data_IF_700566597147
#
_entry.id   IF_700566597147
#
_cell.length_a   1.000
_cell.length_b   1.000
_cell.length_c   1.000
_cell.angle_alpha   90.00
_cell.angle_beta   90.00
_cell.angle_gamma   90.00
#
_symmetry.space_group_name_H-M   'P 1'
#
loop_
_entity.id
_entity.type
_entity.pdbx_description
1 polymer ?
#
# COMPACT_ATOMS: atom_id res chain seq x y z
N UNK A 1 -24.18 24.18 48.63
CA UNK A 1 -24.21 23.05 48.53
C UNK A 1 -24.59 22.66 46.88
N UNK A 2 -24.22 21.42 46.55
CA UNK A 2 -24.10 21.47 44.73
C UNK A 2 -22.57 22.33 44.13
N UNK A 3 -21.53 21.95 44.88
CA UNK A 3 -20.52 21.90 43.31
C UNK A 3 -19.37 20.47 44.42
N UNK A 4 -19.74 19.31 43.86
CA UNK A 4 -19.05 18.33 43.66
C UNK A 4 -19.58 17.13 42.73
N UNK A 5 -19.95 17.52 41.41
CA UNK A 5 -20.21 15.98 40.57
C UNK A 5 -19.33 15.80 39.19
N UNK A 6 -18.69 16.71 39.00
CA UNK A 6 -17.91 16.82 37.49
C UNK A 6 -16.18 16.71 37.81
N UNK A 7 -15.95 16.06 38.66
CA UNK A 7 -14.78 15.73 38.89
C UNK A 7 -14.06 14.33 38.59
N UNK A 8 -14.49 13.68 37.98
CA UNK A 8 -14.12 11.78 37.79
C UNK A 8 -14.38 11.17 36.31
N UNK A 9 -13.63 10.94 35.61
CA UNK A 9 -13.49 10.71 34.57
C UNK A 9 -12.56 11.60 33.67
N UNK A 10 -11.51 11.76 33.81
CA UNK A 10 -10.32 12.62 32.90
C UNK A 10 -8.87 12.49 33.53
N UNK A 11 -8.71 11.36 34.09
CA UNK A 11 -7.32 10.97 34.47
C UNK A 11 -6.92 9.79 34.53
N UNK A 12 -7.03 8.92 33.70
CA UNK A 12 -5.64 7.58 33.72
C UNK A 12 -5.56 6.95 32.55
N UNK A 13 -4.41 7.42 31.79
CA UNK A 13 -3.35 6.89 31.18
C UNK A 13 -2.75 7.91 30.46
N UNK A 14 -1.50 7.87 30.18
CA UNK A 14 -0.69 8.66 29.79
C UNK A 14 0.66 9.62 30.94
N UNK A 15 1.69 9.40 30.71
CA UNK A 15 2.98 9.58 31.53
C UNK A 15 3.12 8.75 32.08
N UNK A 16 3.89 7.87 31.94
CA UNK A 16 5.47 7.06 32.03
C UNK A 16 6.03 6.41 30.95
N UNK A 17 6.30 6.87 29.85
CA UNK A 17 8.02 5.86 28.89
C UNK A 17 8.02 7.15 28.35
N UNK A 18 8.45 8.25 28.36
CA UNK A 18 9.69 9.16 27.75
C UNK A 18 10.45 10.13 28.79
N UNK A 19 11.63 9.46 29.25
CA UNK A 19 12.35 9.81 30.07
C UNK A 19 13.96 8.51 30.06
N UNK A 20 14.40 8.41 29.20
CA UNK A 20 15.24 7.76 29.45
C UNK A 20 16.24 7.37 27.91
N UNK A 21 16.89 8.84 27.31
CA UNK A 21 17.85 8.69 26.51
C UNK A 21 17.88 9.84 25.63
N UNK A 22 18.41 11.39 26.71
CA UNK A 22 19.42 12.03 25.68
C UNK A 22 20.14 12.74 26.92
N UNK A 23 21.61 11.79 26.42
CA UNK A 23 22.63 11.99 27.14
C UNK A 23 24.11 11.49 26.38
N UNK A 24 24.91 12.46 26.08
CA UNK A 24 26.10 12.64 24.79
C UNK A 24 26.15 12.37 23.50
N UNK A 25 26.21 14.19 23.00
CA UNK A 25 27.09 13.95 21.66
C UNK A 25 27.64 15.21 21.94
N UNK A 26 28.68 15.44 22.16
CA UNK A 26 29.54 16.12 21.78
C UNK A 26 31.15 16.01 21.68
N UNK A 27 31.51 16.45 20.91
CA UNK A 27 33.01 15.53 20.57
C UNK A 27 33.79 14.41 19.87
N UNK A 28 33.90 14.33 18.55
CA UNK A 28 34.68 13.99 18.09
C UNK A 28 34.71 14.09 16.60
N UNK A 29 35.39 15.71 16.21
CA UNK A 29 35.48 16.01 14.74
C UNK A 29 36.99 14.74 13.96
N UNK A 30 36.55 14.00 13.60
CA UNK A 30 37.88 13.88 12.44
C UNK A 30 37.31 12.38 11.54
N UNK A 31 36.01 12.41 10.53
CA UNK A 31 36.22 11.88 9.67
C UNK A 31 37.17 11.27 8.63
N UNK A 32 38.04 10.38 8.79
CA UNK A 32 38.95 9.76 8.46
C UNK A 32 38.19 8.98 7.67
N UNK A 33 38.61 8.60 6.24
CA UNK A 33 37.66 7.63 4.88
C UNK A 33 38.34 6.61 5.24
N UNK A 34 36.90 5.07 5.43
CA UNK A 34 37.35 3.98 6.13
C UNK A 34 36.38 3.56 4.46
N UNK A 35 37.19 3.31 3.10
CA UNK A 35 36.50 2.41 2.13
C UNK A 35 36.26 1.23 2.18
N UNK A 36 34.98 0.39 3.18
CA UNK A 36 34.84 -0.83 2.47
C UNK A 36 34.72 -1.07 1.50
N UNK A 37 35.30 -2.37 1.10
CA UNK A 37 35.87 -3.24 0.33
C UNK A 37 34.09 -4.26 -0.24
N UNK A 38 33.49 -3.59 -1.11
CA UNK A 38 32.53 -4.44 -2.07
C UNK A 38 31.31 -3.22 -2.44
N UNK A 39 31.75 -2.54 -3.62
CA UNK A 39 30.89 -1.69 -4.64
C UNK A 39 30.30 -2.34 -5.76
N UNK A 40 29.15 -3.25 -5.25
CA UNK A 40 28.18 -3.97 -6.53
C UNK A 40 28.54 -2.48 -7.11
N UNK A 41 29.31 -2.03 -8.29
CA UNK A 41 28.71 -0.82 -9.20
C UNK A 41 28.27 -1.28 -10.38
N UNK A 42 27.02 -1.64 -10.16
CA UNK A 42 25.96 -1.01 -11.14
C UNK A 42 26.03 0.49 -11.40
N UNK A 43 26.86 0.24 -12.66
CA UNK A 43 27.09 2.04 -12.96
C UNK A 43 26.14 2.84 -12.78
N UNK A 44 26.42 3.88 -11.96
CA UNK A 44 25.17 4.91 -11.98
C UNK A 44 24.63 5.73 -13.20
N UNK A 45 25.37 5.49 -14.19
CA UNK A 45 25.37 5.79 -15.83
C UNK A 45 23.89 4.52 -16.74
N UNK A 46 24.52 3.60 -15.96
CA UNK A 46 23.18 2.43 -16.53
C UNK A 46 21.64 2.73 -15.75
N UNK A 47 21.65 2.87 -14.37
CA UNK A 47 20.51 3.16 -13.42
C UNK A 47 19.96 4.75 -14.30
N UNK A 48 21.14 5.79 -14.21
CA UNK A 48 20.30 7.34 -14.99
C UNK A 48 19.94 7.13 -16.31
N UNK A 49 20.48 6.14 -17.22
CA UNK A 49 20.14 5.73 -18.63
C UNK A 49 18.75 4.60 -18.69
N UNK A 50 18.43 4.05 -17.55
CA UNK A 50 16.97 3.42 -17.37
C UNK A 50 15.79 4.40 -17.01
N UNK A 51 16.15 5.20 -16.15
CA UNK A 51 15.56 6.50 -16.21
C UNK A 51 14.95 7.49 -17.21
N UNK A 52 15.94 7.66 -17.89
CA UNK A 52 16.20 8.39 -19.04
C UNK A 52 15.32 7.63 -20.19
N UNK A 53 14.63 6.40 -20.39
CA UNK A 53 14.10 6.12 -21.17
C UNK A 53 12.50 6.39 -21.80
N UNK A 54 12.48 7.75 -22.49
CA UNK A 54 11.74 8.35 -22.37
C UNK A 54 10.90 8.16 -23.95
N UNK A 55 9.61 7.83 -24.04
CA UNK A 55 8.51 7.97 -25.12
C UNK A 55 7.40 7.16 -24.67
N UNK A 56 7.63 5.57 -24.69
CA UNK A 56 6.51 4.98 -24.18
C UNK A 56 5.88 4.31 -23.53
N UNK A 57 5.24 4.16 -22.89
CA UNK A 57 4.19 3.50 -21.76
C UNK A 57 4.69 2.32 -21.96
N UNK A 58 5.57 2.23 -20.34
CA UNK A 58 6.20 1.02 -20.18
C UNK A 58 5.33 0.13 -19.51
N UNK A 59 4.02 0.29 -19.47
CA UNK A 59 2.69 -0.60 -19.18
C UNK A 59 1.66 -0.43 -20.04
N UNK A 60 1.31 -2.05 -20.75
CA UNK A 60 0.55 -1.50 -21.77
C UNK A 60 -0.54 -2.82 -21.65
N UNK A 61 -1.81 -2.09 -22.24
CA UNK A 61 -2.97 -2.71 -21.76
C UNK A 61 -3.49 -3.70 -23.19
N UNK A 62 -4.37 -4.57 -22.88
CA UNK A 62 -5.52 -5.44 -23.96
C UNK A 62 -6.39 -3.99 -25.01
N UNK A 63 -6.66 -4.74 -26.11
CA UNK A 63 -6.66 -4.16 -27.40
C UNK A 63 -8.29 -3.11 -26.89
N UNK A 64 -9.06 -3.61 -26.05
CA UNK A 64 -10.40 -2.94 -25.29
C UNK A 64 -9.76 -1.82 -24.55
N UNK A 65 -8.78 -1.36 -24.16
CA UNK A 65 -8.50 -0.15 -23.81
C UNK A 65 -8.60 0.18 -22.08
N UNK A 66 -8.27 1.05 -21.43
CA UNK A 66 -8.18 1.16 -19.86
C UNK A 66 -9.06 1.81 -19.11
N UNK A 67 -9.73 0.73 -18.34
CA UNK A 67 -10.90 1.02 -17.44
C UNK A 67 -10.54 1.26 -16.35
N UNK A 68 -10.09 2.32 -15.60
CA UNK A 68 -9.33 2.63 -14.03
C UNK A 68 -10.42 1.72 -12.98
N UNK A 69 -11.89 1.23 -13.45
CA UNK A 69 -12.63 0.57 -12.11
C UNK A 69 -13.02 -0.90 -12.30
N UNK A 70 -12.46 -1.66 -13.76
CA UNK A 70 -12.61 -2.73 -14.07
C UNK A 70 -10.86 -3.30 -13.59
N UNK A 71 -11.22 -4.48 -13.17
CA UNK A 71 -10.23 -6.08 -12.96
C UNK A 71 -9.48 -6.18 -14.65
N UNK A 72 -8.13 -5.50 -14.34
CA UNK A 72 -7.33 -6.48 -16.29
C UNK A 72 -6.28 -6.42 -16.38
N UNK A 73 -6.24 -7.74 -17.41
CA UNK A 73 -4.88 -7.92 -17.76
C UNK A 73 -3.84 -6.70 -17.76
N UNK A 74 -2.66 -7.30 -17.84
CA UNK A 74 -1.96 -5.95 -18.15
C UNK A 74 -0.31 -6.94 -19.02
N UNK A 75 0.76 -5.98 -19.87
CA UNK A 75 1.14 -6.50 -20.12
C UNK A 75 2.63 -4.75 -20.09
N UNK A 76 3.91 -5.68 -19.53
CA UNK A 76 5.14 -4.40 -19.07
C UNK A 76 6.37 -4.60 -19.36
N UNK A 77 7.21 -3.42 -19.84
CA UNK A 77 8.28 -4.20 -20.10
C UNK A 77 9.51 -4.00 -18.98
N UNK A 78 9.46 -3.90 -17.83
CA UNK A 78 10.40 -3.57 -16.36
C UNK A 78 11.04 -5.00 -16.27
N UNK A 79 10.27 -6.23 -16.66
CA UNK A 79 11.34 -7.21 -16.09
C UNK A 79 12.87 -7.20 -16.15
N UNK A 80 13.26 -6.72 -16.98
CA UNK A 80 15.20 -6.76 -16.85
C UNK A 80 15.42 -5.32 -16.23
N UNK A 81 14.48 -4.55 -15.27
CA UNK A 81 14.76 -2.95 -15.44
C UNK A 81 15.64 -3.29 -13.70
N UNK A 82 17.27 -1.91 -14.38
CA UNK A 82 18.38 -2.79 -13.18
C UNK A 82 17.80 -2.46 -11.93
N UNK A 83 16.74 -1.25 -11.49
CA UNK A 83 16.26 -1.24 -9.87
C UNK A 83 15.41 -2.44 -9.85
N UNK A 84 14.75 -3.69 -10.32
CA UNK A 84 14.21 -4.75 -9.78
C UNK A 84 14.87 -6.25 -10.00
N UNK A 85 16.45 -5.63 -10.53
CA UNK A 85 17.35 -7.03 -10.13
C UNK A 85 17.95 -7.04 -8.62
N UNK A 86 18.02 -8.14 -7.98
CA UNK A 86 18.25 -8.40 -6.77
C UNK A 86 19.58 -7.72 -6.06
N UNK A 87 20.61 -7.65 -6.72
CA UNK A 87 21.53 -6.77 -6.10
C UNK A 87 21.11 -5.23 -5.77
N UNK A 88 20.13 -4.71 -6.56
CA UNK A 88 19.23 -3.64 -6.01
C UNK A 88 18.33 -3.52 -5.35
N UNK A 89 17.44 -4.55 -4.83
CA UNK A 89 16.18 -4.94 -4.23
C UNK A 89 17.12 -4.95 -2.91
N UNK A 90 18.60 -5.69 -2.97
CA UNK A 90 19.26 -5.91 -1.42
C UNK A 90 19.92 -4.40 -1.07
N UNK A 91 20.40 -3.79 -2.16
CA UNK A 91 20.55 -2.63 -1.62
C UNK A 91 19.86 -1.37 -1.07
N UNK A 92 18.43 -1.17 -1.51
CA UNK A 92 17.14 -0.57 -1.35
C UNK A 92 16.82 -1.18 0.11
N UNK A 93 16.64 -2.49 0.35
CA UNK A 93 16.48 -3.28 1.26
C UNK A 93 17.13 -2.62 2.59
N UNK A 94 18.44 -2.70 2.53
CA UNK A 94 19.44 -2.07 3.72
C UNK A 94 18.87 -0.53 4.24
N UNK A 95 18.65 0.42 3.18
CA UNK A 95 18.18 1.47 3.09
C UNK A 95 17.08 1.98 3.97
N UNK A 96 15.79 0.64 3.39
CA UNK A 96 14.62 0.74 4.08
C UNK A 96 13.98 0.25 5.06
N UNK A 97 15.23 -0.85 5.68
CA UNK A 97 15.57 -1.51 7.12
C UNK A 97 15.63 -0.35 8.29
N UNK A 98 16.23 0.54 7.73
CA UNK A 98 16.90 2.25 8.36
C UNK A 98 15.40 2.78 9.37
N UNK A 99 14.88 2.96 8.09
CA UNK A 99 13.73 3.53 8.02
C UNK A 99 12.02 2.80 8.43
N UNK A 100 12.52 1.54 8.78
CA UNK A 100 11.40 0.34 9.33
C UNK A 100 10.59 0.71 8.13
N UNK A 101 10.47 0.54 7.25
CA UNK A 101 10.06 0.23 5.79
C UNK A 101 10.08 -1.08 5.21
N UNK A 102 10.36 -1.92 6.18
CA UNK A 102 10.16 -3.39 5.72
C UNK A 102 9.36 -4.14 6.24
N UNK A 103 8.34 -4.76 5.64
CA UNK A 103 7.40 -6.41 6.56
C UNK A 103 8.12 -7.55 6.46
N UNK A 104 7.99 -8.73 6.81
CA UNK A 104 8.63 -10.07 6.30
C UNK A 104 7.34 -10.78 7.51
N UNK A 105 7.52 -12.02 6.92
CA UNK A 105 6.51 -13.20 7.54
C UNK A 105 6.86 -14.54 7.23
N UNK A 106 7.28 -15.74 8.00
CA UNK A 106 7.49 -16.90 6.96
C UNK A 106 6.46 -17.24 5.70
N UNK A 107 6.56 -18.20 5.35
CA UNK A 107 5.44 -18.68 3.92
C UNK A 107 4.51 -19.58 4.90
N UNK A 108 4.48 -19.67 6.05
CA UNK A 108 3.20 -20.41 6.46
C UNK A 108 1.72 -19.87 6.69
N UNK A 109 1.72 -18.49 5.52
CA UNK A 109 0.47 -17.87 6.00
C UNK A 109 -0.17 -18.64 4.88
N UNK A 110 -1.49 -18.70 5.05
CA UNK A 110 -2.79 -19.16 3.90
C UNK A 110 -3.47 -18.45 4.07
N UNK A 111 -4.48 -18.30 2.21
CA UNK A 111 -5.72 -17.64 1.88
C UNK A 111 -6.31 -16.98 3.18
N UNK A 112 -6.98 -18.21 3.96
CA UNK A 112 -7.91 -17.18 5.37
C UNK A 112 -6.65 -16.46 6.56
N UNK A 113 -5.60 -16.14 6.33
CA UNK A 113 -4.73 -15.73 7.25
C UNK A 113 -5.22 -14.17 7.41
N UNK A 114 -5.68 -13.89 8.26
CA UNK A 114 -5.76 -12.30 8.52
C UNK A 114 -4.36 -11.59 8.34
N UNK A 115 -4.76 -11.01 6.94
CA UNK A 115 -3.52 -10.14 6.26
C UNK A 115 -2.64 -8.92 6.99
N UNK A 116 -3.69 -8.17 8.26
CA UNK A 116 -2.94 -7.38 9.06
C UNK A 116 -2.18 -8.06 10.09
N UNK A 117 -2.39 -9.19 10.56
CA UNK A 117 -1.96 -10.35 11.45
C UNK A 117 -0.85 -10.69 11.19
N UNK A 118 -0.46 -11.21 9.89
CA UNK A 118 0.01 -12.63 9.49
C UNK A 118 1.70 -11.95 9.81
N UNK A 119 2.69 -11.34 9.82
CA UNK A 119 3.57 -10.65 10.58
C UNK A 119 3.92 -11.27 11.85
N UNK A 120 2.42 -10.92 13.13
CA UNK A 120 2.67 -11.28 14.38
C UNK A 120 2.42 -13.02 14.33
N UNK A 121 1.35 -13.51 13.54
CA UNK A 121 1.24 -14.56 13.45
C UNK A 121 2.23 -15.45 12.91
N UNK A 122 3.22 -15.50 12.07
CA UNK A 122 4.25 -15.85 11.34
C UNK A 122 5.46 -15.07 11.55
N UNK A 123 6.24 -14.93 12.21
CA UNK A 123 7.40 -14.23 12.55
C UNK A 123 8.21 -14.58 11.62
N UNK A 124 8.92 -14.22 10.53
CA UNK A 124 10.07 -14.58 10.12
C UNK A 124 11.23 -14.34 11.57
N UNK A 125 12.19 -14.74 11.44
CA UNK A 125 13.37 -14.96 12.67
C UNK A 125 14.76 -14.27 11.69
N UNK A 126 14.69 -14.24 10.71
CA UNK A 126 15.92 -13.82 9.63
C UNK A 126 15.63 -12.54 9.75
N UNK A 127 16.55 -11.71 9.63
CA UNK A 127 17.40 -10.03 9.02
C UNK A 127 16.69 -10.34 7.65
N UNK A 128 16.43 -8.62 6.77
CA UNK A 128 15.70 -8.46 6.32
C UNK A 128 16.78 -8.65 4.98
N UNK A 129 18.36 -8.52 4.84
CA UNK A 129 19.48 -8.42 4.17
C UNK A 129 19.61 -10.53 3.94
N UNK A 130 19.50 -10.95 5.00
CA UNK A 130 20.09 -11.90 5.18
C UNK A 130 18.36 -13.07 4.55
N UNK A 131 17.37 -12.89 4.92
CA UNK A 131 16.12 -13.18 3.63
C UNK A 131 16.14 -13.18 2.60
N UNK A 132 16.24 -11.51 1.94
CA UNK A 132 16.30 -11.61 0.41
C UNK A 132 17.83 -11.88 -0.62
N UNK A 133 19.21 -12.63 0.60
CA UNK A 133 19.94 -12.66 0.21
C UNK A 133 19.74 -14.79 -0.16
N UNK A 134 19.10 -14.79 0.73
CA UNK A 134 18.79 -16.29 0.89
C UNK A 134 17.25 -16.82 0.29
N UNK A 135 16.40 -15.69 -0.57
CA UNK A 135 14.70 -16.12 -0.65
C UNK A 135 14.72 -16.89 -1.07
N UNK A 136 15.66 -18.13 -1.91
CA UNK A 136 14.73 -19.01 -2.25
C UNK A 136 14.76 -20.05 -1.12
N UNK A 137 15.40 -20.26 -0.25
CA UNK A 137 15.30 -20.88 1.13
C UNK A 137 14.48 -20.59 2.10
N UNK A 138 14.84 -19.35 2.12
CA UNK A 138 14.41 -18.60 3.04
C UNK A 138 12.59 -18.83 3.54
N UNK A 139 12.24 -19.39 3.14
CA UNK A 139 10.76 -19.46 3.47
C UNK A 139 9.57 -18.46 3.58
N UNK A 140 10.26 -17.64 2.92
CA UNK A 140 9.66 -16.10 3.65
C UNK A 140 9.16 -15.60 2.60
N UNK A 141 8.22 -14.50 3.08
CA UNK A 141 7.68 -13.47 1.96
C UNK A 141 8.65 -11.79 2.98
N UNK A 142 8.74 -10.91 1.81
CA UNK A 142 9.39 -9.72 2.26
C UNK A 142 8.60 -8.48 1.33
N UNK A 143 8.54 -7.58 1.75
CA UNK A 143 7.74 -6.06 1.58
C UNK A 143 8.60 -5.14 1.55
N UNK A 144 9.22 -4.64 0.58
CA UNK A 144 9.78 -3.59 0.34
C UNK A 144 8.91 -2.64 0.12
N UNK A 145 8.09 -1.90 1.11
CA UNK A 145 7.26 -0.65 1.40
C UNK A 145 7.97 0.68 1.21
N UNK A 146 6.84 1.41 0.87
CA UNK A 146 6.88 2.46 0.13
C UNK A 146 7.85 3.14 -0.41
N UNK A 147 8.42 1.89 -1.31
CA UNK A 147 10.20 2.39 -1.99
C UNK A 147 10.52 3.91 -2.35
N UNK A 148 9.40 4.73 -3.06
CA UNK A 148 9.14 6.01 -3.23
C UNK A 148 9.77 6.81 -2.08
N UNK A 149 9.86 6.87 -0.76
CA UNK A 149 10.52 7.35 0.30
C UNK A 149 12.03 7.58 -0.40
N UNK A 150 12.90 6.33 -0.44
CA UNK A 150 13.79 6.50 -1.34
C UNK A 150 14.03 7.14 -2.75
N UNK A 151 15.12 8.23 -2.58
CA UNK A 151 14.85 9.06 -4.08
C UNK A 151 15.32 8.87 -5.31
N UNK A 152 15.91 7.11 -5.48
CA UNK A 152 15.92 7.03 -6.73
C UNK A 152 14.73 6.22 -7.17
N UNK A 153 13.92 5.22 -6.26
CA UNK A 153 13.32 4.40 -6.19
C UNK A 153 11.76 5.60 -6.37
N UNK A 154 12.02 6.85 -5.96
CA UNK A 154 10.92 8.18 -6.14
C UNK A 154 10.74 8.57 -7.43
N UNK A 155 11.85 8.58 -8.08
CA UNK A 155 11.55 8.77 -9.58
C UNK A 155 11.91 8.11 -10.44
N UNK A 156 11.90 6.48 -10.16
CA UNK A 156 11.31 5.54 -10.52
C UNK A 156 9.46 5.46 -10.76
N UNK A 157 9.19 5.16 -9.72
CA UNK A 157 7.81 5.40 -9.58
C UNK A 157 7.27 6.28 -9.95
N UNK A 158 7.85 7.85 -10.32
CA UNK A 158 7.33 8.87 -10.65
C UNK A 158 6.97 8.53 -12.24
N UNK A 159 8.37 8.11 -13.24
CA UNK A 159 8.48 7.92 -14.21
C UNK A 159 7.24 6.14 -14.88
N UNK A 160 7.19 5.65 -14.08
CA UNK A 160 6.06 4.70 -14.71
C UNK A 160 4.65 5.28 -14.17
N UNK A 161 4.17 6.04 -13.35
CA UNK A 161 2.63 6.41 -13.21
C UNK A 161 2.72 7.79 -14.21
N UNK A 162 3.91 8.73 -14.50
CA UNK A 162 3.29 9.58 -15.64
C UNK A 162 2.74 9.21 -16.61
N UNK A 163 3.87 7.95 -16.92
CA UNK A 163 3.64 7.15 -18.46
C UNK A 163 2.10 6.64 -18.77
N UNK A 164 1.41 6.20 -17.11
CA UNK A 164 0.12 5.73 -17.48
C UNK A 164 -1.00 7.01 -17.03
N UNK A 165 -0.40 7.98 -16.31
CA UNK A 165 -1.60 9.51 -16.44
C UNK A 165 -2.31 9.85 -17.70
N UNK A 166 -1.65 9.75 -18.57
CA UNK A 166 -2.95 10.15 -20.03
C UNK A 166 -4.05 9.36 -20.03
N UNK A 167 -3.72 8.26 -19.81
CA UNK A 167 -5.24 6.72 -19.97
C UNK A 167 -5.85 7.29 -18.99
N UNK A 168 -5.68 7.96 -17.40
CA UNK A 168 -6.32 8.16 -16.31
C UNK A 168 -7.00 9.68 -16.66
N UNK A 169 -6.60 10.46 -16.71
CA UNK A 169 -7.09 11.38 -16.53
C UNK A 169 -8.26 12.04 -17.27
N UNK A 170 -8.32 11.52 -18.14
CA UNK A 170 -10.08 11.75 -19.30
C UNK A 170 -11.02 10.83 -18.49
N UNK A 171 -10.80 10.13 -17.94
CA UNK A 171 -12.00 9.12 -17.17
C UNK A 171 -11.52 8.84 -15.49
N UNK A 172 -10.95 9.13 -15.03
CA UNK A 172 -10.86 9.17 -13.33
C UNK A 172 -9.78 10.16 -13.15
N UNK A 173 -9.74 11.22 -12.78
CA UNK A 173 -8.28 12.40 -12.82
C UNK A 173 -8.26 12.34 -11.65
N UNK A 174 -7.02 13.31 -11.34
CA UNK A 174 -6.71 13.60 -9.96
C UNK A 174 -5.76 12.50 -9.29
N UNK A 175 -4.57 12.29 -10.05
CA UNK A 175 -3.87 11.30 -9.74
C UNK A 175 -3.08 11.87 -8.16
N UNK A 176 -2.76 11.27 -7.62
CA UNK A 176 -2.09 11.36 -6.40
C UNK A 176 -2.14 10.47 -5.56
N UNK A 177 -1.15 10.61 -4.33
CA UNK A 177 -0.47 9.29 -3.36
C UNK A 177 0.63 8.52 -3.89
N UNK A 178 1.04 8.75 -4.65
CA UNK A 178 2.17 7.61 -5.63
C UNK A 178 2.45 7.01 -5.06
N UNK A 179 3.27 5.53 -5.48
CA UNK A 179 3.58 4.59 -4.12
C UNK A 179 3.98 3.41 -4.82
N UNK A 180 5.10 2.74 -5.12
CA UNK A 180 5.59 1.60 -4.64
C UNK A 180 5.71 0.55 -3.98
N UNK A 181 5.84 -0.64 -4.00
CA UNK A 181 5.78 -1.88 -3.16
C UNK A 181 6.66 -3.13 -4.00
N UNK A 182 7.67 -3.16 -3.44
CA UNK A 182 8.25 -4.95 -4.07
C UNK A 182 7.89 -6.18 -3.13
N UNK A 183 7.67 -6.84 -3.39
CA UNK A 183 7.51 -8.24 -2.64
C UNK A 183 8.59 -8.90 -3.58
N UNK A 184 8.66 -9.60 -2.49
CA UNK A 184 9.99 -10.63 -2.45
C UNK A 184 10.01 -11.79 -2.17
N UNK A 185 9.48 -12.88 -2.77
CA UNK A 185 8.98 -13.75 -1.56
C UNK A 185 9.63 -15.47 -2.53
N UNK A 186 9.78 -16.41 -1.79
CA UNK A 186 9.92 -17.73 -1.64
C UNK A 186 9.11 -18.72 -2.33
N UNK A 187 9.38 -19.81 -3.02
CA UNK A 187 8.48 -20.59 -3.62
C UNK A 187 7.04 -20.99 -2.61
N UNK A 188 6.16 -21.37 -2.82
CA UNK A 188 4.87 -21.45 -2.58
C UNK A 188 4.02 -20.51 -1.64
N UNK A 189 4.82 -19.39 -1.43
CA UNK A 189 4.44 -18.26 -0.58
C UNK A 189 2.78 -17.87 -0.93
N UNK A 190 2.52 -17.48 -0.01
CA UNK A 190 1.07 -16.87 -0.03
C UNK A 190 0.60 -15.35 0.41
N UNK A 191 -0.18 -14.65 -0.22
CA UNK A 191 -0.60 -13.52 -0.43
C UNK A 191 -1.99 -13.53 0.69
N UNK A 192 -2.49 -13.48 1.60
CA UNK A 192 -3.82 -13.52 2.25
C UNK A 192 -4.16 -12.63 1.45
N UNK A 193 -6.13 -13.10 1.41
CA UNK A 193 -7.06 -12.74 0.86
C UNK A 193 -7.29 -10.92 2.01
N UNK A 194 -7.53 -10.12 0.84
CA UNK A 194 -7.43 -8.93 1.44
C UNK A 194 -7.74 -7.60 0.28
N UNK A 195 -8.27 -6.49 0.44
CA UNK A 195 -8.24 -5.74 -0.27
C UNK A 195 -7.23 -4.13 0.35
N UNK A 196 -6.63 -3.62 -0.39
CA UNK A 196 -6.14 -2.35 -0.19
C UNK A 196 -6.95 -1.15 -1.30
N UNK A 197 -6.72 0.32 -0.52
CA UNK A 197 -7.17 1.62 -0.45
C UNK A 197 -7.04 2.19 -2.17
N UNK A 198 -5.82 1.91 -2.62
CA UNK A 198 -5.10 2.40 -3.55
C UNK A 198 -5.95 1.23 -5.26
N UNK A 199 -5.90 2.13 -6.21
CA UNK A 199 -5.77 1.71 -7.64
C UNK A 199 -4.30 0.44 -7.82
N UNK A 200 -4.07 -0.47 -8.10
CA UNK A 200 -3.10 -0.97 -8.09
C UNK A 200 -2.69 -1.73 -9.78
N UNK A 201 -1.67 -1.78 -10.11
CA UNK A 201 -1.13 -2.20 -11.28
C UNK A 201 0.31 -3.27 -10.60
N UNK A 202 -0.02 -4.41 -10.88
CA UNK A 202 0.74 -5.27 -9.65
C UNK A 202 1.39 -6.21 -11.18
N UNK A 203 2.83 -5.86 -11.17
CA UNK A 203 3.87 -6.03 -12.36
C UNK A 203 4.69 -7.65 -11.72
N UNK A 204 4.72 -8.69 -12.41
CA UNK A 204 5.60 -9.71 -12.26
C UNK A 204 7.25 -9.36 -13.20
N UNK A 205 7.96 -9.83 -12.17
CA UNK A 205 9.23 -8.93 -12.82
C UNK A 205 9.90 -10.40 -12.77
N UNK A 206 10.20 -11.44 -11.77
CA UNK A 206 10.95 -12.58 -11.88
C UNK A 206 9.84 -13.82 -11.14
N UNK A 207 9.87 -15.10 -11.72
CA UNK A 207 9.42 -16.27 -11.20
C UNK A 207 7.77 -16.81 -11.71
N UNK A 208 6.91 -17.16 -10.91
CA UNK A 208 5.62 -17.69 -11.73
C UNK A 208 4.34 -17.20 -10.34
N UNK A 209 3.10 -16.80 -10.62
CA UNK A 209 2.90 -16.27 -9.55
C UNK A 209 1.18 -16.15 -10.15
N UNK A 210 0.31 -16.98 -9.20
CA UNK A 210 -1.06 -16.84 -9.79
C UNK A 210 -2.15 -15.78 -8.93
N UNK A 211 -2.43 -14.99 -9.78
CA UNK A 211 -3.37 -13.59 -8.64
C UNK A 211 -4.57 -14.24 -8.77
N UNK A 212 -5.61 -14.19 -7.90
CA UNK A 212 -7.02 -13.57 -7.79
C UNK A 212 -7.38 -12.43 -7.47
N UNK A 213 -8.18 -11.98 -7.96
CA UNK A 213 -8.61 -10.60 -7.54
C UNK A 213 -10.43 -10.82 -8.21
N UNK A 214 -10.71 -10.37 -7.31
CA UNK A 214 -12.35 -10.09 -7.50
C UNK A 214 -12.99 -8.55 -7.91
N UNK A 215 -14.09 -8.43 -8.37
CA UNK A 215 -14.61 -7.27 -8.67
C UNK A 215 -14.76 -6.48 -7.67
N UNK A 216 -14.39 -4.92 -7.59
CA UNK A 216 -14.26 -3.88 -6.70
C UNK A 216 -15.68 -3.98 -6.02
N UNK A 217 -16.91 -4.23 -6.41
CA UNK A 217 -18.36 -4.12 -5.96
C UNK A 217 -18.85 -5.48 -5.83
N UNK A 218 -18.01 -6.35 -5.73
CA UNK A 218 -18.52 -7.92 -5.07
C UNK A 218 -18.97 -7.75 -3.84
N UNK A 219 -20.16 -7.84 -3.68
CA UNK A 219 -21.09 -7.42 -2.49
C UNK A 219 -20.74 -8.61 -1.76
N UNK A 220 -20.71 -10.09 -2.11
CA UNK A 220 -20.61 -11.62 -1.74
C UNK A 220 -19.21 -11.73 -0.84
N UNK A 221 -18.23 -11.31 -1.75
CA UNK A 221 -16.93 -11.35 -1.35
C UNK A 221 -16.81 -10.62 -0.72
N UNK A 222 -16.97 -9.27 -0.93
CA UNK A 222 -16.75 -8.36 0.67
C UNK A 222 -18.02 -7.32 0.80
N UNK A 223 -18.82 -7.16 1.44
CA UNK A 223 -19.87 -6.06 1.96
C UNK A 223 -19.86 -5.29 2.21
N UNK A 224 -21.13 -4.22 1.98
CA UNK A 224 -20.55 -2.57 2.51
C UNK A 224 -20.14 -2.19 3.37
N UNK A 225 -20.46 -3.48 4.81
CA UNK A 225 -19.73 -2.91 6.43
C UNK A 225 -18.19 -3.05 6.35
N UNK A 226 -17.55 -4.26 5.38
CA UNK A 226 -16.62 -4.29 5.50
C UNK A 226 -15.75 -3.32 5.15
N UNK A 227 -16.26 -2.55 3.81
CA UNK A 227 -15.37 -1.43 3.20
C UNK A 227 -15.72 -0.24 4.20
N UNK A 228 -16.98 0.19 4.67
CA UNK A 228 -17.40 0.78 5.27
C UNK A 228 -16.25 1.25 6.42
N UNK A 229 -15.86 -0.34 7.34
CA UNK A 229 -15.14 -0.54 8.30
C UNK A 229 -13.69 0.07 7.86
N UNK A 230 -13.23 -0.66 6.53
CA UNK A 230 -11.54 -0.63 6.27
C UNK A 230 -11.60 0.92 6.05
N UNK A 231 -12.35 1.76 5.60
CA UNK A 231 -12.02 3.11 5.00
C UNK A 231 -11.98 4.34 6.84
N UNK A 232 -13.04 3.24 7.76
CA UNK A 232 -13.07 4.44 8.73
C UNK A 232 -11.83 4.10 9.52
N UNK A 233 -11.58 2.66 9.54
CA UNK A 233 -10.37 2.67 10.79
C UNK A 233 -9.57 1.37 10.34
N UNK A 234 -9.22 0.86 8.98
CA UNK A 234 -8.29 0.58 8.74
C UNK A 234 -8.38 -0.97 9.03
N UNK A 235 -9.67 -1.36 9.24
CA UNK A 235 -10.10 -2.37 9.44
C UNK A 235 -10.38 -3.56 8.66
N UNK A 236 -9.70 -4.98 8.62
CA UNK A 236 -9.95 -5.97 8.03
C UNK A 236 -10.47 -7.41 7.87
N UNK A 237 -11.23 -7.15 9.32
CA UNK A 237 -11.65 -8.21 9.94
C UNK A 237 -12.98 -9.27 9.59
N UNK A 238 -13.64 -8.00 8.52
CA UNK A 238 -14.59 -8.41 7.69
C UNK A 238 -14.60 -9.15 6.42
N UNK A 239 -13.16 -9.03 6.08
CA UNK A 239 -13.14 -9.63 5.04
C UNK A 239 -12.42 -10.88 5.09
N UNK A 240 -13.62 -12.12 5.50
CA UNK A 240 -13.24 -13.51 6.02
C UNK A 240 -13.47 -14.42 4.48
N UNK A 241 -12.16 -15.20 4.42
CA UNK A 241 -11.92 -16.02 3.63
C UNK A 241 -12.65 -17.19 3.39
N UNK A 242 -13.36 -17.47 2.75
CA UNK A 242 -14.16 -18.30 1.85
C UNK A 242 -13.52 -19.07 0.68
N UNK A 243 -13.15 -20.70 0.63
CA UNK A 243 -12.62 -21.08 -0.25
C UNK A 243 -13.72 -20.89 -1.41
N UNK A 244 -15.13 -20.85 -1.75
CA UNK A 244 -15.95 -20.63 -2.69
C UNK A 244 -15.75 -19.68 -3.42
N UNK A 245 -14.82 -18.65 -2.97
CA UNK A 245 -15.02 -16.95 -3.69
C UNK A 245 -14.07 -17.63 -4.87
N UNK A 246 -13.22 -18.48 -4.81
CA UNK A 246 -12.46 -18.91 -5.69
C UNK A 246 -13.39 -18.71 -7.26
N UNK A 247 -14.19 -19.31 -7.22
CA UNK A 247 -15.01 -19.80 -8.40
C UNK A 247 -15.62 -18.21 -9.22
N UNK A 248 -15.37 -16.85 -8.13
CA UNK A 248 -15.97 -15.12 -8.59
C UNK A 248 -15.01 -14.78 -8.96
N UNK A 249 -13.82 -15.33 -8.84
CA UNK A 249 -12.36 -14.30 -8.88
C UNK A 249 -11.78 -14.40 -10.71
N UNK A 250 -11.59 -13.50 -10.79
CA UNK A 250 -10.86 -12.98 -12.14
C UNK A 250 -9.30 -13.84 -11.27
N UNK A 251 -8.79 -14.90 -12.81
CA UNK A 251 -7.49 -15.54 -12.03
C UNK A 251 -6.24 -14.94 -13.18
N UNK A 252 -5.43 -14.47 -12.97
CA UNK A 252 -3.44 -14.27 -13.39
C UNK A 252 -3.04 -15.47 -13.16
N UNK A 253 -2.55 -15.66 -14.16
CA UNK A 253 -1.40 -16.48 -13.98
C UNK A 253 -0.11 -16.08 -14.64
N UNK A 254 0.21 -15.09 -13.85
CA UNK A 254 1.02 -13.91 -14.31
C UNK A 254 2.96 -15.10 -14.11
N UNK A 255 3.27 -14.39 -15.57
CA UNK A 255 4.72 -14.37 -16.05
C UNK A 255 5.48 -13.07 -16.09
N UNK A 256 6.78 -13.22 -15.73
CA UNK A 256 7.66 -11.74 -16.07
C UNK A 256 7.05 -11.41 -17.38
N UNK A 257 6.68 -9.48 -17.18
CA UNK A 257 6.38 -9.21 -18.19
C UNK A 257 4.85 -9.02 -18.20
N UNK A 258 4.41 -10.05 -17.44
CA UNK A 258 2.84 -9.88 -17.53
C UNK A 258 2.44 -9.26 -16.26
N UNK A 259 1.29 -8.53 -15.98
CA UNK A 259 0.64 -8.10 -14.50
C UNK A 259 -0.97 -8.04 -14.67
N UNK A 260 -1.31 -7.76 -13.38
CA UNK A 260 -2.86 -7.30 -13.01
C UNK A 260 -3.00 -6.39 -12.65
N UNK A 261 -3.98 -5.25 -13.31
CA UNK A 261 -4.89 -4.13 -12.75
C UNK A 261 -5.62 -4.14 -11.74
N UNK A 262 -5.91 -4.02 -10.65
CA UNK A 262 -7.22 -3.70 -9.91
C UNK A 262 -7.51 -2.85 -9.46
N UNK A 263 -8.74 -2.22 -9.21
CA UNK A 263 -9.57 -0.86 -8.60
C UNK A 263 -9.28 -1.27 -7.53
N UNK A 264 -8.90 0.41 -6.45
CA UNK A 264 -9.19 0.51 -5.07
C UNK A 264 -10.08 -0.43 -4.81
N UNK A 265 -10.11 -0.88 -3.41
CA UNK A 265 -11.18 -1.94 -2.94
C UNK A 265 -11.51 -3.21 -3.81
N UNK A 266 -10.37 -3.50 -4.54
CA UNK A 266 -10.81 -5.09 -5.06
C UNK A 266 -10.39 -6.22 -4.03
N UNK A 267 -11.12 -6.93 -3.50
CA UNK A 267 -10.73 -7.64 -3.14
C UNK A 267 -9.71 -8.67 -3.88
N UNK A 268 -8.32 -9.60 -3.77
CA UNK A 268 -7.36 -10.14 -3.88
C UNK A 268 -6.49 -11.12 -3.01
N UNK A 269 -5.99 -12.37 -3.55
CA UNK A 269 -5.23 -13.23 -3.29
C UNK A 269 -4.06 -13.79 -4.06
N UNK A 270 -2.94 -14.13 -3.72
CA UNK A 270 -1.80 -14.44 -4.39
C UNK A 270 -0.91 -15.71 -3.76
N UNK A 271 -0.96 -16.32 -5.07
CA UNK A 271 -0.28 -17.82 -4.94
C UNK A 271 0.95 -18.23 -5.49
N UNK A 272 2.21 -17.93 -5.21
CA UNK A 272 3.83 -18.42 -5.89
C UNK A 272 3.81 -19.35 -6.36
N UNK A 273 4.25 -19.91 -6.78
CA UNK A 273 4.64 -20.80 -8.07
C UNK A 273 6.21 -21.69 -6.90
N UNK A 274 6.60 -22.76 -7.73
CA UNK A 274 7.57 -22.96 -7.42
C UNK A 274 9.05 -22.42 -7.23
N UNK A 275 9.34 -21.05 -7.59
CA UNK A 275 10.14 -20.27 -8.03
C UNK A 275 9.96 -19.12 -6.90
N UNK A 276 11.42 -18.52 -6.48
CA UNK A 276 11.09 -17.19 -5.84
C UNK A 276 10.69 -16.59 -6.93
N UNK A 277 9.91 -15.58 -6.74
CA UNK A 277 9.04 -14.67 -7.04
C UNK A 277 9.51 -13.25 -6.72
N UNK A 278 9.91 -12.47 -7.63
CA UNK A 278 9.42 -10.55 -7.65
C UNK A 278 8.42 -10.07 -8.27
N UNK A 279 7.60 -9.42 -7.30
CA UNK A 279 6.46 -8.37 -8.04
C UNK A 279 6.59 -7.31 -7.82
N UNK A 280 6.31 -6.20 -8.69
CA UNK A 280 6.80 -4.85 -7.89
C UNK A 280 5.16 -4.54 -8.59
N UNK A 281 4.62 -3.57 -7.10
CA UNK A 281 3.01 -2.88 -7.37
C UNK A 281 3.50 -1.09 -7.31
N UNK A 282 2.65 -0.63 -8.52
CA UNK A 282 2.79 0.66 -8.48
C UNK A 282 1.22 0.84 -8.21
N UNK A 283 1.04 2.28 -7.06
CA UNK A 283 -0.33 2.42 -6.84
C UNK A 283 -0.78 3.90 -6.83
N UNK A 284 -1.79 4.45 -6.81
CA UNK A 284 -2.47 5.65 -6.86
C UNK A 284 -3.70 5.98 -6.16
N UNK A 285 -4.14 6.77 -6.04
CA UNK A 285 -5.16 7.66 -5.66
C UNK A 285 -5.81 8.19 -6.89
N UNK A 286 -7.31 8.43 -6.78
CA UNK A 286 -7.86 9.12 -7.59
C UNK A 286 -9.02 10.24 -7.15
N UNK A 287 -9.11 11.14 -7.62
CA UNK A 287 -10.50 12.15 -7.02
C UNK A 287 -11.49 10.94 -6.59
N UNK A 288 -12.12 10.08 -7.38
CA UNK A 288 -13.15 9.20 -7.32
C UNK A 288 -12.78 8.07 -6.09
N UNK A 289 -11.05 7.61 -5.85
CA UNK A 289 -10.86 7.07 -4.89
C UNK A 289 -11.16 7.42 -3.45
N UNK A 290 -11.02 8.69 -3.29
CA UNK A 290 -10.80 9.60 -2.44
C UNK A 290 -12.80 10.11 -1.70
N UNK A 291 -13.40 9.99 -3.37
CA UNK A 291 -14.40 10.19 -2.92
C UNK A 291 -15.52 9.04 -2.10
N UNK A 292 -15.24 8.02 -2.55
CA UNK A 292 -15.28 6.81 -2.08
C UNK A 292 -15.11 6.62 -0.78
N UNK A 293 -13.86 6.72 -0.06
CA UNK A 293 -13.31 6.42 1.49
C UNK A 293 -14.07 7.61 1.73
N UNK A 294 -14.36 8.62 1.83
CA UNK A 294 -14.92 9.47 2.29
C UNK A 294 -16.54 9.18 2.31
N UNK A 295 -17.68 8.73 1.64
CA UNK A 295 -18.54 8.04 1.66
C UNK A 295 -18.66 6.93 2.67
N UNK A 296 -17.66 5.92 2.13
CA UNK A 296 -17.43 4.63 3.01
C UNK A 296 -17.35 5.18 5.00
N UNK A 297 -16.46 5.78 4.90
CA UNK A 297 -16.23 6.73 6.43
C UNK A 297 -17.29 7.05 7.29
N UNK A 298 -18.22 8.08 6.41
CA UNK A 298 -19.56 8.71 6.80
C UNK A 298 -20.41 7.13 6.69
N UNK A 299 -20.27 6.28 5.89
CA UNK A 299 -21.20 5.48 6.58
C UNK A 299 -20.79 4.60 7.28
N UNK A 300 -19.93 4.15 7.51
CA UNK A 300 -19.85 3.71 8.79
C UNK A 300 -19.47 4.39 10.22
N UNK A 301 -19.48 5.95 10.06
CA UNK A 301 -20.40 6.39 11.39
C UNK A 301 -21.90 6.41 11.10
N UNK A 302 -22.57 6.44 10.50
CA UNK A 302 -23.90 6.40 10.03
C UNK A 302 -24.51 4.88 11.14
N UNK A 303 -23.62 4.14 10.66
CA UNK A 303 -24.27 2.83 11.29
C UNK A 303 -23.70 2.71 12.71
N UNK A 304 -22.80 3.21 13.02
CA UNK A 304 -22.71 3.66 14.72
C UNK A 304 -23.50 4.47 15.68
N UNK A 305 -24.48 5.25 14.59
CA UNK A 305 -25.34 5.74 15.53
C UNK A 305 -26.48 4.80 15.03
N UNK A 306 -26.35 3.94 15.08
CA UNK A 306 -27.51 2.89 14.56
C UNK A 306 -28.45 2.81 12.99
N UNK A 307 -27.66 3.59 12.54
CA UNK A 307 -28.57 3.64 10.95
C UNK A 307 -27.89 3.06 9.55
N UNK A 308 -28.89 2.17 8.96
CA UNK A 308 -28.42 1.41 7.82
C UNK A 308 -28.49 2.14 6.39
N UNK A 309 -27.46 2.50 6.17
CA UNK A 309 -27.43 3.25 5.01
C UNK A 309 -27.79 2.32 3.73
N UNK A 310 -27.93 2.94 2.48
CA UNK A 310 -28.18 1.75 1.16
C UNK A 310 -26.16 1.56 0.95
N UNK A 311 -26.01 0.57 -0.20
CA UNK A 311 -24.62 1.09 -0.42
C UNK A 311 -24.32 1.94 -1.24
N UNK A 312 -23.13 2.35 -1.37
CA UNK A 312 -22.34 4.05 -1.30
C UNK A 312 -22.93 3.86 -3.02
N UNK A 313 -23.14 4.90 -3.58
CA UNK A 313 -23.28 5.05 -5.03
C UNK A 313 -25.02 4.97 -5.46
N UNK A 314 -25.76 4.24 -4.47
CA UNK A 314 -27.11 3.88 -4.68
C UNK A 314 -28.02 5.16 -4.50
N UNK A 315 -27.40 6.36 -4.01
CA UNK A 315 -28.50 7.07 -3.75
C UNK A 315 -27.40 8.52 -3.85
N UNK A 316 -27.18 9.25 -5.12
CA UNK A 316 -26.62 10.36 -4.91
C UNK A 316 -27.17 11.56 -4.24
N UNK A 317 -28.31 11.75 -4.27
CA UNK A 317 -28.60 13.03 -2.85
C UNK A 317 -28.29 12.65 -1.22
N UNK A 318 -28.15 11.64 -0.85
CA UNK A 318 -27.39 11.07 0.20
C UNK A 318 -25.72 11.10 0.09
N UNK A 319 -25.06 10.69 -0.80
CA UNK A 319 -23.94 11.25 -0.80
C UNK A 319 -23.56 12.03 -1.33
N UNK A 320 -23.94 12.68 -1.84
CA UNK A 320 -23.81 14.09 -2.19
C UNK A 320 -23.71 15.23 -0.68
N UNK A 321 -24.97 14.61 -0.20
CA UNK A 321 -25.62 15.30 1.65
C UNK A 321 -24.19 14.87 2.64
N UNK A 322 -23.90 13.95 2.25
CA UNK A 322 -22.85 13.50 3.41
C UNK A 322 -21.43 13.74 2.89
N UNK A 323 -21.37 14.28 1.87
CA UNK A 323 -19.96 14.45 0.99
C UNK A 323 -20.06 16.21 1.94
N UNK A 324 -20.87 17.04 1.13
CA UNK A 324 -21.02 18.04 2.14
C UNK A 324 -21.31 18.53 3.44
N UNK A 325 -21.40 17.41 4.08
CA UNK A 325 -21.35 17.57 5.55
C UNK A 325 -19.47 17.14 5.73
N UNK A 326 -19.07 16.41 5.24
CA UNK A 326 -17.82 15.79 4.95
C UNK A 326 -16.72 17.25 5.12
N UNK A 327 -17.14 17.86 4.10
CA UNK A 327 -16.26 19.25 3.85
C UNK A 327 -16.38 20.33 4.52
N UNK A 328 -18.19 20.54 4.88
CA UNK A 328 -18.00 21.28 6.10
C UNK A 328 -17.33 21.45 7.31
N UNK A 329 -17.43 19.90 7.59
CA UNK A 329 -16.45 19.79 9.25
C UNK A 329 -15.15 19.81 9.12
N UNK A 330 -14.47 19.68 7.35
CA UNK A 330 -12.81 20.06 7.34
C UNK A 330 -12.62 21.20 7.78
N UNK A 331 -13.89 22.11 6.80
CA UNK A 331 -13.17 23.50 6.97
C UNK A 331 -13.28 24.09 8.41
N UNK A 332 -14.60 23.76 9.39
CA UNK A 332 -14.38 24.21 10.65
C UNK A 332 -13.60 23.78 11.73
N UNK A 333 -13.01 22.41 11.55
CA UNK A 333 -11.62 22.43 11.69
C UNK A 333 -10.62 22.80 11.57
N UNK A 334 -10.04 23.51 10.45
CA UNK A 334 -9.33 24.14 9.71
C UNK A 334 -9.98 25.53 10.73
N UNK A 335 -10.35 26.47 10.89
CA UNK A 335 -10.77 27.33 11.15
C UNK A 335 -10.78 27.45 12.62
N UNK A 336 -11.21 26.47 13.50
CA UNK A 336 -11.14 26.47 15.23
C UNK A 336 -9.75 26.20 15.69
N UNK A 337 -8.81 25.32 14.80
CA UNK A 337 -7.27 25.18 14.48
C UNK A 337 -6.84 26.90 14.42
N UNK A 338 -7.08 27.56 13.39
CA UNK A 338 -7.03 28.73 13.53
C UNK A 338 -7.27 29.75 14.22
N UNK A 339 -7.89 29.75 15.21
CA UNK A 339 -8.26 30.45 16.57
C UNK A 339 -7.78 29.68 17.34
N UNK A 340 -6.58 28.48 17.86
CA UNK A 340 -5.84 28.35 18.82
C UNK A 340 -4.79 27.95 18.23
N UNK A 341 -3.50 29.06 18.47
CA UNK A 341 -2.40 28.95 18.47
C UNK A 341 -1.21 28.42 17.20
N UNK A 342 -0.54 29.11 16.71
CA UNK A 342 0.07 29.10 15.64
C UNK A 342 1.63 27.89 16.35
N UNK A 343 1.58 27.14 15.31
CA UNK A 343 2.80 26.70 14.87
C UNK A 343 2.82 25.16 15.08
N UNK A 344 2.89 24.35 14.17
CA UNK A 344 2.99 23.09 14.25
C UNK A 344 2.79 22.86 12.26
N UNK A 345 3.93 22.02 12.52
CA UNK A 345 3.97 22.15 10.25
C UNK A 345 3.07 20.80 9.56
N UNK A 346 2.41 21.21 8.61
CA UNK A 346 1.39 20.50 7.73
C UNK A 346 2.00 19.83 6.69
N UNK A 347 2.11 18.82 7.47
CA UNK A 347 2.88 17.23 6.48
C UNK A 347 2.05 15.81 6.79
N UNK A 348 0.85 15.72 8.01
CA UNK A 348 0.80 14.64 8.65
C UNK A 348 -0.63 14.46 8.83
N UNK A 349 -1.30 15.38 8.14
CA UNK A 349 -2.81 15.18 9.13
C UNK A 349 -3.90 15.25 7.88
N UNK A 350 -3.92 14.47 6.78
CA UNK A 350 -4.88 14.02 6.11
C UNK A 350 -5.41 12.39 6.05
N UNK A 351 -4.84 12.12 7.09
CA UNK A 351 -5.19 9.95 7.46
C UNK A 351 -6.00 9.98 8.81
N UNK A 352 -6.42 10.36 9.48
CA UNK A 352 -7.02 10.31 10.34
C UNK A 352 -8.49 10.78 10.79
#
# INVERSE_FOLDING_TARGET
>A
MMSLALRIILTRCGKKFWAAKIGRMQHLTTFTECTMPGDSKVDAAVISDALQTRSQSQITFQSDGFDPWRVQPIKHRLSDHPLLQMPQLLALADRLDVMGSIRTHSNDAAAGTPFNDATRLYPNTRSAAQTLAEINDAKAFLSLLNVQIDPLYREFVGTILDGVRPLLEPCDPGMCYRGGWIFVSSPHTVTPFHFDKEHNFLLQIRGKKRVYVWDANDTVVANELARDRFHHCHERKLLVWNEAFRERAQVFDLRPGEGAYMPSTSPHMVENGDQTSVTMSFTYYTDSTRRNALLHKAHAMLREMGFVPPPVGTSSFLDDGLLLLAQARRLWRRLARRGGESGTTAYAEDDR
#
